data_IF_762644976227
#
_entry.id   IF_762644976227
#
_cell.length_a   1.000
_cell.length_b   1.000
_cell.length_c   1.000
_cell.angle_alpha   90.00
_cell.angle_beta   90.00
_cell.angle_gamma   90.00
#
_symmetry.space_group_name_H-M   'P 1'
#
loop_
_entity.id
_entity.type
_entity.pdbx_description
1 polymer ?
#
# COMPACT_ATOMS: atom_id res chain seq x y z
N UNK A 1 -21.47 8.73 8.60
CA UNK A 1 -20.26 8.17 9.60
C UNK A 1 -19.50 8.95 10.33
N UNK A 2 -20.32 8.38 11.74
CA UNK A 2 -19.40 9.26 12.42
C UNK A 2 -18.46 9.13 13.75
N UNK A 3 -18.47 7.39 13.50
CA UNK A 3 -17.47 7.36 14.83
C UNK A 3 -16.65 7.03 14.94
N UNK A 4 -15.66 6.93 14.02
CA UNK A 4 -13.88 7.47 13.65
C UNK A 4 -13.59 8.23 14.06
N UNK A 5 -14.42 9.61 14.06
CA UNK A 5 -14.19 10.77 14.57
C UNK A 5 -15.14 11.65 15.56
N UNK A 6 -15.54 10.65 16.02
CA UNK A 6 -16.51 11.15 17.50
C UNK A 6 -15.13 11.47 18.45
N UNK A 7 -15.28 12.68 18.99
CA UNK A 7 -13.98 12.81 20.17
C UNK A 7 -14.05 12.35 21.34
N UNK A 8 -15.00 11.27 21.59
CA UNK A 8 -14.82 10.65 22.88
C UNK A 8 -14.66 9.61 23.01
N UNK A 9 -14.68 8.81 21.66
CA UNK A 9 -14.23 7.39 21.26
C UNK A 9 -12.74 7.56 20.40
N UNK A 10 -12.58 8.16 19.44
CA UNK A 10 -11.29 8.62 19.05
C UNK A 10 -11.05 7.15 18.15
N UNK A 11 -11.84 6.78 17.52
CA UNK A 11 -11.58 5.48 16.79
C UNK A 11 -11.04 4.21 17.56
N UNK A 12 -10.81 4.22 18.79
CA UNK A 12 -10.19 3.14 20.02
C UNK A 12 -10.72 2.11 19.44
N UNK A 13 -12.04 1.52 18.60
CA UNK A 13 -12.60 0.02 18.57
C UNK A 13 -12.16 -0.25 17.25
N UNK A 14 -11.23 0.29 16.56
CA UNK A 14 -10.95 0.44 15.17
C UNK A 14 -9.89 -0.17 15.01
N UNK A 15 -9.59 -1.59 13.88
CA UNK A 15 -8.33 -1.76 13.79
C UNK A 15 -7.99 -1.65 12.56
N UNK A 16 -7.07 -1.24 12.11
CA UNK A 16 -6.17 -0.75 10.50
C UNK A 16 -6.51 0.64 10.27
N UNK A 17 -6.62 0.94 8.96
CA UNK A 17 -6.82 2.57 8.59
C UNK A 17 -7.96 2.21 7.39
N UNK A 18 -8.49 3.01 6.87
CA UNK A 18 -9.67 3.12 6.48
C UNK A 18 -8.85 3.38 4.95
N UNK A 19 -9.30 2.42 3.87
CA UNK A 19 -8.83 2.68 2.57
C UNK A 19 -10.26 3.85 2.04
N UNK A 20 -9.51 4.56 1.09
CA UNK A 20 -10.07 5.76 0.87
C UNK A 20 -9.58 5.72 -0.99
N UNK A 21 -11.11 6.09 -2.02
CA UNK A 21 -10.42 5.79 -3.21
C UNK A 21 -9.71 7.12 -3.56
N UNK A 22 -8.94 8.60 -2.94
CA UNK A 22 -9.29 9.61 -3.35
C UNK A 22 -7.49 9.16 -3.44
N UNK A 23 -6.64 10.29 -3.64
CA UNK A 23 -4.97 10.34 -3.60
C UNK A 23 -4.79 10.11 -2.13
N UNK A 24 -5.51 10.32 -1.05
CA UNK A 24 -4.97 9.55 0.03
C UNK A 24 -4.46 8.17 -0.08
N UNK A 25 -5.66 7.66 -0.77
CA UNK A 25 -5.42 5.68 -0.44
C UNK A 25 -6.01 4.94 0.71
N UNK A 26 -5.33 5.26 2.34
CA UNK A 26 -5.23 5.35 3.02
C UNK A 26 -5.44 6.78 4.27
N UNK A 27 -5.86 6.53 5.26
CA UNK A 27 -6.75 7.31 6.50
C UNK A 27 -6.80 6.65 7.76
N UNK A 28 -5.67 7.02 8.80
CA UNK A 28 -6.06 6.87 10.04
C UNK A 28 -6.80 6.98 10.53
N UNK A 29 -7.75 5.94 11.36
CA UNK A 29 -9.20 6.34 12.08
C UNK A 29 -8.79 5.86 13.60
N UNK A 30 -8.02 5.17 14.31
CA UNK A 30 -7.73 4.71 15.55
C UNK A 30 -6.55 5.67 15.95
N UNK A 31 -6.83 6.77 16.82
CA UNK A 31 -6.04 7.38 17.30
C UNK A 31 -5.14 7.19 18.86
N UNK A 32 -6.42 6.10 19.37
CA UNK A 32 -5.60 5.74 21.02
C UNK A 32 -4.77 4.39 20.73
N UNK A 33 -4.85 3.53 20.17
CA UNK A 33 -4.46 1.85 20.02
C UNK A 33 -4.23 1.62 18.80
N UNK A 34 -3.76 2.27 17.36
CA UNK A 34 -3.73 1.95 16.32
C UNK A 34 -2.99 0.81 16.17
N UNK A 35 -3.35 -0.22 15.05
CA UNK A 35 -3.11 -1.91 14.91
C UNK A 35 -2.93 -1.53 13.18
N UNK A 36 -1.70 -2.43 12.99
CA UNK A 36 -1.61 -3.28 11.83
C UNK A 36 -2.46 -3.73 11.32
N UNK A 37 -3.26 -4.05 10.41
CA UNK A 37 -4.06 -5.34 10.11
C UNK A 37 -3.66 -6.18 8.55
N UNK A 38 -2.63 -5.71 7.53
CA UNK A 38 -2.09 -5.58 6.79
C UNK A 38 -0.67 -6.40 6.71
N UNK A 39 -0.09 -7.06 5.73
CA UNK A 39 1.07 -7.41 5.76
C UNK A 39 1.63 -7.45 4.30
N UNK A 40 2.96 -7.54 4.13
CA UNK A 40 3.68 -7.36 2.83
C UNK A 40 3.27 -8.44 2.32
N UNK A 41 3.04 -8.44 1.42
CA UNK A 41 2.59 -9.77 0.01
C UNK A 41 3.45 -10.90 -0.18
N UNK A 42 5.16 -10.32 0.00
CA UNK A 42 6.06 -11.20 -0.10
C UNK A 42 6.80 -11.87 0.72
N UNK A 43 6.71 -10.80 2.07
CA UNK A 43 7.71 -11.47 3.64
C UNK A 43 6.87 -11.33 4.56
N UNK A 44 5.16 -11.14 4.39
CA UNK A 44 4.68 -11.34 5.62
C UNK A 44 4.48 -10.22 6.86
N UNK A 45 5.58 -9.02 6.78
CA UNK A 45 5.68 -8.61 7.90
C UNK A 45 4.95 -6.94 7.75
N UNK A 46 4.43 -6.69 8.85
CA UNK A 46 2.87 -5.82 8.87
C UNK A 46 3.50 -4.61 8.05
N UNK A 47 2.46 -4.33 7.03
CA UNK A 47 2.59 -3.39 6.67
C UNK A 47 1.26 -2.23 5.94
N UNK A 48 1.43 -1.04 5.86
CA UNK A 48 0.52 -0.45 5.37
C UNK A 48 0.33 0.03 4.16
N UNK A 49 1.43 0.16 3.72
CA UNK A 49 1.74 0.75 2.46
C UNK A 49 1.02 -0.10 1.24
N UNK A 50 0.19 0.70 0.67
CA UNK A 50 -0.73 0.09 -0.58
C UNK A 50 -0.18 0.65 -1.54
N UNK A 51 0.26 -0.53 -2.81
CA UNK A 51 0.98 0.06 -3.54
C UNK A 51 0.07 -1.24 -4.80
N UNK A 52 0.16 0.08 -5.95
CA UNK A 52 -0.66 -0.65 -7.95
C UNK A 52 0.58 -1.30 -8.14
N UNK A 53 0.09 -2.62 -8.70
CA UNK A 53 1.22 -3.65 -9.51
C UNK A 53 1.79 -2.67 -10.76
N UNK A 54 2.95 -2.51 -10.84
CA UNK A 54 4.02 -1.92 -11.69
C UNK A 54 3.80 -2.03 -13.31
N UNK A 55 3.02 -3.26 -13.53
CA UNK A 55 2.40 -3.98 -15.12
C UNK A 55 1.43 -3.27 -15.22
N UNK A 56 0.93 -2.07 -15.99
CA UNK A 56 -0.04 -0.97 -16.17
C UNK A 56 -1.35 -1.84 -16.97
N UNK A 57 -1.27 -3.33 -17.15
CA UNK A 57 -1.92 -3.96 -17.73
C UNK A 57 -2.56 -4.63 -16.50
N UNK A 58 -1.52 -4.88 -15.98
CA UNK A 58 -2.35 -5.47 -14.15
C UNK A 58 -3.17 -4.90 -13.21
N UNK A 59 -2.51 -3.81 -12.70
CA UNK A 59 -3.02 -2.83 -11.80
C UNK A 59 -3.06 -3.36 -10.61
N UNK A 60 -3.08 -4.81 -10.36
CA UNK A 60 -3.51 -4.94 -9.32
C UNK A 60 -2.93 -4.42 -7.96
N UNK A 61 -3.86 -4.22 -6.95
CA UNK A 61 -3.31 -3.61 -5.64
C UNK A 61 -2.81 -4.60 -4.71
N UNK A 62 -2.17 -4.19 -3.65
CA UNK A 62 -1.55 -5.25 -2.59
C UNK A 62 -0.74 -3.94 -1.82
N UNK A 63 -0.18 -4.86 -0.63
CA UNK A 63 0.73 -3.91 0.03
C UNK A 63 2.14 -4.53 0.02
N UNK A 64 2.88 -3.36 -0.16
CA UNK A 64 3.80 -4.04 -0.51
C UNK A 64 5.48 -3.25 0.54
N UNK A 65 6.36 -4.06 0.99
CA UNK A 65 6.93 -2.85 2.09
C UNK A 65 8.16 -2.37 1.14
N UNK A 66 8.92 -1.18 1.86
CA UNK A 66 10.33 -0.49 1.75
C UNK A 66 11.03 -1.47 0.89
N UNK A 67 11.19 -2.63 1.64
CA UNK A 67 12.46 -3.39 1.75
C UNK A 67 12.49 -4.47 0.94
N UNK A 68 11.02 -4.82 0.03
CA UNK A 68 10.63 -5.60 -0.80
C UNK A 68 10.39 -4.99 -2.30
N UNK A 69 9.86 -3.60 -2.25
CA UNK A 69 9.46 -2.72 -4.01
C UNK A 69 11.04 -3.42 -4.57
N UNK A 70 11.67 -3.06 -4.21
CA UNK A 70 12.62 -2.81 -5.10
C UNK A 70 13.15 -4.16 -5.48
N UNK A 71 13.51 -5.53 -5.00
CA UNK A 71 13.45 -6.84 -5.19
C UNK A 71 12.31 -7.21 -6.10
N UNK A 72 11.16 -6.58 -5.79
CA UNK A 72 10.15 -6.74 -6.81
C UNK A 72 9.95 -6.19 -7.98
N UNK A 73 10.61 -5.21 -7.92
CA UNK A 73 10.10 -4.18 -8.78
C UNK A 73 8.40 -3.71 -8.86
N UNK A 74 7.93 -3.42 -7.57
CA UNK A 74 6.96 -3.32 -7.51
C UNK A 74 5.57 -3.87 -7.94
N UNK A 75 5.83 -5.38 -8.30
CA UNK A 75 5.47 -5.96 -9.40
C UNK A 75 5.04 -7.49 -8.44
N UNK A 76 3.11 -7.53 -9.00
CA UNK A 76 2.58 -8.78 -7.87
C UNK A 76 3.01 -10.71 -8.08
N UNK A 77 4.09 -10.65 -9.44
CA UNK A 77 3.94 -11.89 -9.72
C UNK A 77 5.66 -11.42 -10.99
N UNK A 78 6.35 -12.36 -11.03
CA UNK A 78 7.78 -12.59 -12.08
C UNK A 78 6.67 -12.26 -13.28
N UNK A 79 5.89 -12.81 -13.76
CA UNK A 79 5.23 -12.28 -15.14
C UNK A 79 5.35 -10.70 -14.90
N UNK A 80 4.40 -10.36 -14.19
CA UNK A 80 4.32 -9.08 -14.16
C UNK A 80 5.94 -7.69 -13.87
N UNK A 81 6.48 -8.30 -13.27
CA UNK A 81 8.15 -7.81 -13.24
C UNK A 81 8.62 -7.14 -14.04
N UNK A 82 8.34 -8.74 -15.55
CA UNK A 82 9.21 -8.98 -16.72
C UNK A 82 8.52 -7.89 -17.83
N UNK A 83 7.70 -6.70 -17.12
CA UNK A 83 6.33 -6.76 -18.23
C UNK A 83 7.15 -5.51 -18.72
N UNK A 84 7.76 -5.27 -20.46
CA UNK A 84 8.01 -4.15 -21.13
C UNK A 84 7.89 -2.72 -20.64
N UNK A 85 6.90 -2.29 -20.28
CA UNK A 85 6.16 -1.46 -19.33
C UNK A 85 5.71 -1.26 -17.83
N UNK A 86 7.06 -1.77 -17.78
CA UNK A 86 7.01 -1.55 -16.01
C UNK A 86 6.75 -0.30 -15.55
N UNK A 87 6.42 0.21 -14.41
CA UNK A 87 6.04 1.37 -14.07
C UNK A 87 7.22 1.74 -13.35
N UNK A 88 7.68 0.88 -12.28
CA UNK A 88 8.88 1.06 -11.21
C UNK A 88 10.52 1.19 -11.99
N UNK A 89 10.30 0.62 -13.14
CA UNK A 89 11.49 0.72 -14.01
C UNK A 89 11.82 2.06 -14.60
N UNK A 90 10.27 2.19 -15.02
CA UNK A 90 10.41 3.51 -16.14
C UNK A 90 11.06 4.84 -14.90
N UNK A 91 10.34 4.51 -13.43
CA UNK A 91 10.44 5.77 -12.41
C UNK A 91 11.60 5.89 -12.18
N UNK A 92 12.48 4.51 -11.81
CA UNK A 92 13.62 5.00 -11.63
C UNK A 92 14.61 5.80 -12.79
N UNK A 93 14.27 4.93 -13.91
CA UNK A 93 15.44 5.67 -15.07
C UNK A 93 15.06 7.36 -15.03
N UNK A 94 13.80 7.88 -15.04
CA UNK A 94 13.48 9.43 -14.52
C UNK A 94 14.57 9.80 -13.50
N UNK A 95 14.30 9.48 -12.37
CA UNK A 95 14.93 9.98 -10.84
C UNK A 95 16.70 9.67 -11.25
N UNK A 96 17.18 9.36 -12.26
CA UNK A 96 18.45 9.02 -13.02
C UNK A 96 19.16 10.46 -13.60
N UNK A 97 18.02 10.85 -14.19
CA UNK A 97 18.42 12.29 -15.16
C UNK A 97 18.07 13.86 -14.64
#
# INVERSE_FOLDING_TARGET
VMYGKDEQTQGEDWEGELYVFDERVQVPVNAVNPSVVSECYYCGKPETRYVNCANPECNRQHFCCEECEPKVMRSCSDECREHPRNRYEKEQQEELV
#
